data_IF_546123603760
#
_entry.id   IF_546123603760
#
_cell.length_a   1.000
_cell.length_b   1.000
_cell.length_c   1.000
_cell.angle_alpha   90.00
_cell.angle_beta   90.00
_cell.angle_gamma   90.00
#
_symmetry.space_group_name_H-M   'P 1'
#
loop_
_entity.id
_entity.type
_entity.pdbx_description
1 polymer ?
#
# COMPACT_ATOMS: atom_id res chain seq x y z
N UNK A 1 -4.71 10.64 -2.03
CA UNK A 1 -4.85 9.72 -3.33
C UNK A 1 -4.38 8.48 -2.53
N UNK A 2 -5.07 7.27 -3.66
CA UNK A 2 -4.96 5.72 -3.30
C UNK A 2 -4.12 4.80 -4.42
N UNK A 3 -3.31 4.22 -3.74
CA UNK A 3 -3.02 3.29 -4.54
C UNK A 3 -3.57 1.84 -4.89
N UNK A 4 -4.13 1.52 -5.93
CA UNK A 4 -4.43 0.21 -6.12
C UNK A 4 -4.00 -0.28 -7.05
N UNK A 5 -3.94 -1.69 -5.41
CA UNK A 5 -3.31 -3.26 -5.65
C UNK A 5 -4.04 -3.90 -5.83
N UNK A 6 -3.99 -5.32 -7.32
CA UNK A 6 -4.93 -6.09 -7.65
C UNK A 6 -4.37 -7.65 -6.14
N UNK A 7 -5.34 -7.86 -6.08
CA UNK A 7 -4.94 -9.02 -4.90
C UNK A 7 -5.98 -10.30 -5.66
N UNK A 8 -5.50 -11.36 -4.82
CA UNK A 8 -6.63 -12.69 -5.53
C UNK A 8 -7.72 -12.16 -5.29
N UNK A 9 -8.42 -11.47 -4.53
CA UNK A 9 -9.98 -11.30 -4.29
C UNK A 9 -10.64 -10.01 -4.63
N UNK A 10 -9.53 -9.04 -5.40
CA UNK A 10 -9.90 -7.94 -6.45
C UNK A 10 -8.99 -7.06 -6.10
N UNK A 11 -9.76 -5.70 -6.33
CA UNK A 11 -8.53 -4.89 -5.48
C UNK A 11 -8.52 -4.11 -4.06
N UNK A 12 -7.26 -3.91 -4.04
CA UNK A 12 -6.98 -3.41 -2.54
C UNK A 12 -6.56 -1.61 -2.72
N UNK A 13 -7.16 -0.73 -1.79
CA UNK A 13 -6.96 0.45 -2.25
C UNK A 13 -6.43 0.73 -1.09
N UNK A 14 -4.69 1.40 -0.79
CA UNK A 14 -3.89 1.42 -0.28
C UNK A 14 -3.55 3.10 0.12
N UNK A 15 -3.74 4.06 1.00
CA UNK A 15 -4.34 5.08 1.22
C UNK A 15 -2.69 5.35 1.24
N UNK A 16 -2.59 6.85 0.35
CA UNK A 16 -1.24 7.20 0.24
C UNK A 16 -0.70 8.30 0.95
N UNK A 17 -0.50 8.19 2.43
CA UNK A 17 -0.55 8.70 3.84
C UNK A 17 0.59 8.53 4.35
N UNK A 18 1.21 9.69 4.84
CA UNK A 18 3.13 9.13 6.16
C UNK A 18 2.51 7.85 6.91
N UNK A 19 1.41 7.70 7.75
CA UNK A 19 1.04 6.82 8.09
C UNK A 19 0.98 5.43 7.80
N UNK A 20 0.79 5.31 6.50
CA UNK A 20 0.28 3.88 5.98
C UNK A 20 1.96 3.54 4.80
N UNK A 21 2.34 4.80 4.33
CA UNK A 21 3.90 4.72 3.40
C UNK A 21 4.86 4.86 3.90
N UNK A 22 5.96 3.54 4.83
CA UNK A 22 7.32 3.96 5.00
C UNK A 22 8.45 4.34 4.44
N UNK A 23 8.10 3.84 2.95
CA UNK A 23 9.20 3.82 1.78
C UNK A 23 8.89 3.40 0.91
N UNK A 24 10.03 4.59 -0.26
CA UNK A 24 9.35 4.27 -1.48
C UNK A 24 10.84 3.92 -2.38
N UNK A 25 10.93 2.70 -2.91
CA UNK A 25 12.75 2.93 -3.44
C UNK A 25 12.10 2.50 -5.60
N UNK A 26 12.16 3.24 -5.81
CA UNK A 26 12.34 4.34 -7.05
C UNK A 26 13.15 2.53 -8.10
N UNK A 27 13.89 2.17 -7.48
CA UNK A 27 14.75 1.63 -8.15
C UNK A 27 15.00 -0.13 -7.93
N UNK A 28 14.30 -0.30 -7.02
CA UNK A 28 13.41 -1.74 -6.85
C UNK A 28 11.83 -1.81 -7.54
N UNK A 29 11.39 -0.93 -7.69
CA UNK A 29 9.82 -0.83 -8.13
C UNK A 29 9.57 -0.91 -6.91
N UNK A 30 9.64 -0.87 -5.41
CA UNK A 30 8.92 -1.37 -4.47
C UNK A 30 8.45 0.08 -3.16
N UNK A 31 7.44 -0.36 -2.82
CA UNK A 31 6.83 0.53 -1.87
C UNK A 31 6.46 -0.58 -0.79
N UNK A 32 7.18 -0.21 0.77
CA UNK A 32 7.01 -0.22 1.62
C UNK A 32 5.57 0.26 2.54
N UNK A 33 4.83 -0.77 3.42
CA UNK A 33 3.98 -0.14 4.06
C UNK A 33 3.74 -0.67 5.30
N UNK A 34 3.19 -0.13 6.03
CA UNK A 34 2.99 -0.43 7.98
C UNK A 34 1.22 -0.63 7.30
N UNK A 35 0.59 -1.31 7.18
CA UNK A 35 -1.18 -1.58 6.95
C UNK A 35 -1.40 -0.98 8.70
N UNK A 36 -2.47 -0.17 8.86
CA UNK A 36 -3.41 -0.24 10.25
C UNK A 36 -4.24 -1.28 9.74
N UNK A 37 -4.68 -1.16 11.35
CA UNK A 37 -5.60 -2.31 11.69
C UNK A 37 -6.94 -2.18 10.79
N UNK A 38 -7.09 -3.03 10.36
CA UNK A 38 -8.50 -3.37 9.41
C UNK A 38 -8.25 -3.24 7.55
N UNK A 39 -6.63 -3.07 7.76
CA UNK A 39 -6.52 -2.19 5.76
C UNK A 39 -6.33 -3.01 5.21
N UNK A 40 -5.77 -4.29 5.74
CA UNK A 40 -5.21 -5.82 4.81
C UNK A 40 -6.50 -7.11 4.98
N UNK A 41 -7.27 -7.51 4.17
CA UNK A 41 -7.92 -8.73 4.49
C UNK A 41 -7.32 -10.22 5.13
#
# INVERSE_FOLDING_TARGET
DNYVVSGAKGEILIPAIEDVVKSIDLDSGRITIEPIEGLLP
#
